data_IF_247277028033
#
_entry.id   IF_247277028033
#
_cell.length_a   1.000
_cell.length_b   1.000
_cell.length_c   1.000
_cell.angle_alpha   90.00
_cell.angle_beta   90.00
_cell.angle_gamma   90.00
#
_symmetry.space_group_name_H-M   'P 1'
#
loop_
_entity.id
_entity.type
_entity.pdbx_description
1 polymer ?
#
# COMPACT_ATOMS: atom_id res chain seq x y z
N UNK A 1 -13.27 -18.68 -9.76
CA UNK A 1 -11.92 -18.57 -8.55
C UNK A 1 -10.82 -17.62 -9.65
N UNK A 2 -11.48 -16.68 -10.61
CA UNK A 2 -10.45 -16.31 -12.05
C UNK A 2 -9.94 -14.81 -11.60
N UNK A 3 -10.48 -13.92 -10.86
CA UNK A 3 -9.86 -12.18 -11.01
C UNK A 3 -8.37 -12.30 -10.12
N UNK A 4 -7.60 -13.95 -9.17
CA UNK A 4 -6.41 -13.37 -8.95
C UNK A 4 -4.85 -13.71 -9.62
N UNK A 5 -4.96 -14.07 -10.73
CA UNK A 5 -3.58 -14.33 -11.74
C UNK A 5 -3.76 -12.85 -12.21
N UNK A 6 -4.36 -12.42 -13.15
CA UNK A 6 -4.41 -11.08 -13.29
C UNK A 6 -3.73 -10.00 -12.69
N UNK A 7 -3.91 -10.50 -11.10
CA UNK A 7 -3.28 -9.23 -10.45
C UNK A 7 -1.98 -9.33 -10.14
N UNK A 8 -1.41 -10.82 -10.10
CA UNK A 8 -0.08 -10.79 -9.90
C UNK A 8 1.03 -10.79 -11.26
N UNK A 9 0.28 -10.82 -12.33
CA UNK A 9 0.99 -10.61 -13.34
C UNK A 9 1.17 -8.74 -13.16
N UNK A 10 -0.13 -8.08 -13.07
CA UNK A 10 -0.06 -6.94 -12.99
C UNK A 10 0.94 -5.98 -11.69
N UNK A 11 0.94 -6.92 -10.81
CA UNK A 11 1.79 -6.60 -9.41
C UNK A 11 3.40 -6.67 -10.12
N UNK A 12 3.86 -7.54 -10.80
CA UNK A 12 5.54 -7.75 -11.40
C UNK A 12 5.56 -6.27 -12.19
N UNK A 13 4.84 -6.65 -13.44
CA UNK A 13 4.88 -5.38 -14.08
C UNK A 13 5.30 -3.75 -13.17
N UNK A 14 4.19 -3.40 -12.45
CA UNK A 14 4.76 -2.08 -11.79
C UNK A 14 5.62 -2.68 -10.04
N UNK A 15 6.35 -3.36 -10.07
CA UNK A 15 7.65 -3.58 -9.01
C UNK A 15 8.85 -3.27 -10.59
N UNK A 16 8.84 -4.17 -11.71
CA UNK A 16 9.76 -3.71 -12.35
C UNK A 16 10.08 -2.33 -12.65
N UNK A 17 9.00 -2.00 -13.37
CA UNK A 17 8.86 -0.81 -13.92
C UNK A 17 9.23 0.59 -12.78
N UNK A 18 8.51 0.33 -11.23
CA UNK A 18 9.57 1.54 -10.38
C UNK A 18 10.76 1.11 -10.16
N UNK A 19 11.28 -0.17 -10.30
CA UNK A 19 12.59 -0.35 -9.71
C UNK A 19 13.64 0.43 -11.08
N UNK A 20 12.95 0.40 -12.34
CA UNK A 20 13.40 0.70 -13.23
C UNK A 20 13.88 2.34 -13.14
N UNK A 21 12.67 3.28 -13.27
CA UNK A 21 12.51 4.28 -12.71
C UNK A 21 13.48 4.76 -11.48
N UNK A 22 13.46 3.85 -9.99
CA UNK A 22 14.53 4.40 -9.06
C UNK A 22 15.55 4.39 -9.25
N UNK A 23 16.35 3.11 -10.45
CA UNK A 23 17.66 2.98 -10.85
C UNK A 23 18.09 4.38 -12.31
N UNK A 24 16.95 4.53 -13.04
CA UNK A 24 17.50 6.17 -13.65
C UNK A 24 17.39 7.64 -12.89
N UNK A 25 16.62 7.80 -11.65
CA UNK A 25 15.92 8.54 -11.28
C UNK A 25 17.13 9.21 -10.00
N UNK A 26 17.27 9.99 -9.32
CA UNK A 26 17.90 11.20 -9.11
C UNK A 26 17.14 10.71 -7.55
N UNK A 27 18.06 9.74 -6.53
CA UNK A 27 17.17 9.60 -5.39
C UNK A 27 17.32 10.70 -4.40
N UNK A 28 17.88 12.23 -4.96
CA UNK A 28 17.93 13.28 -4.23
C UNK A 28 16.74 14.14 -4.21
N UNK A 29 16.06 14.25 -5.82
CA UNK A 29 15.07 14.87 -5.57
C UNK A 29 14.12 14.21 -6.34
N UNK A 30 13.72 12.86 -6.60
CA UNK A 30 12.91 12.25 -6.76
C UNK A 30 11.87 11.57 -5.61
N UNK A 31 10.55 11.71 -5.50
CA UNK A 31 9.80 11.46 -4.33
C UNK A 31 9.28 10.00 -5.08
N UNK A 32 8.63 9.61 -4.10
CA UNK A 32 7.32 8.18 -4.28
C UNK A 32 6.46 8.69 -5.03
N UNK A 33 6.18 9.97 -5.21
CA UNK A 33 4.36 10.49 -5.90
C UNK A 33 5.42 10.37 -7.19
N UNK A 34 6.14 10.90 -7.31
CA UNK A 34 6.88 11.08 -8.84
C UNK A 34 7.31 10.02 -9.22
N UNK A 35 7.28 8.83 -8.59
CA UNK A 35 7.60 7.71 -9.57
C UNK A 35 6.72 6.87 -9.31
N UNK A 36 5.35 7.45 -8.81
CA UNK A 36 3.89 6.89 -8.80
C UNK A 36 3.56 7.22 -10.32
N UNK A 37 3.83 8.63 -10.27
CA UNK A 37 3.04 9.33 -11.86
C UNK A 37 3.63 9.10 -12.99
N UNK A 38 5.55 8.58 -13.06
CA UNK A 38 6.07 7.88 -14.07
C UNK A 38 5.22 6.90 -14.61
N UNK A 39 5.03 5.90 -13.61
CA UNK A 39 4.85 4.35 -13.28
C UNK A 39 3.52 4.32 -14.42
N UNK A 40 2.65 5.22 -13.94
CA UNK A 40 1.25 5.41 -14.21
C UNK A 40 1.34 5.79 -15.77
N UNK A 41 2.00 6.22 -16.36
CA UNK A 41 2.37 6.71 -17.44
C UNK A 41 2.78 5.73 -18.40
N UNK A 42 3.97 5.31 -17.71
CA UNK A 42 4.74 4.23 -18.17
C UNK A 42 3.42 2.82 -19.06
N UNK A 43 3.45 2.78 -17.51
CA UNK A 43 2.10 1.14 -17.54
C UNK A 43 0.58 2.06 -18.34
N UNK A 44 0.41 2.90 -18.64
CA UNK A 44 -1.20 3.03 -19.24
C UNK A 44 -2.19 3.14 -18.51
N UNK A 45 -1.85 2.99 -16.99
CA UNK A 45 -3.44 2.73 -16.12
C UNK A 45 -2.89 3.30 -14.85
N UNK A 46 -3.94 3.33 -14.24
CA UNK A 46 -3.69 3.98 -12.99
C UNK A 46 -3.06 3.56 -11.53
N UNK A 47 -2.14 3.82 -10.88
CA UNK A 47 -1.36 2.94 -10.07
C UNK A 47 -2.14 3.51 -8.70
N UNK A 48 -2.94 4.70 -8.46
CA UNK A 48 -3.71 5.51 -7.66
C UNK A 48 -4.44 4.38 -6.75
N UNK A 49 -4.83 3.57 -6.73
CA UNK A 49 -5.24 2.34 -5.81
C UNK A 49 -4.72 1.79 -4.61
N UNK A 50 -5.43 1.67 -3.54
CA UNK A 50 -4.53 2.12 -2.47
C UNK A 50 -3.74 0.64 -1.75
N UNK A 51 -4.08 -0.27 -2.39
CA UNK A 51 -2.99 -1.80 -3.10
C UNK A 51 -1.83 -1.16 -3.51
N UNK A 52 -1.61 -0.65 -4.37
CA UNK A 52 -0.79 -0.48 -5.55
C UNK A 52 0.20 0.52 -4.89
N UNK A 53 -0.38 2.02 -4.29
CA UNK A 53 0.40 2.86 -3.54
C UNK A 53 1.22 2.24 -2.33
N UNK A 54 0.44 1.26 -1.54
CA UNK A 54 1.65 1.00 -0.60
C UNK A 54 2.50 -0.12 -1.31
N UNK A 55 2.25 -1.02 -2.36
CA UNK A 55 3.26 -1.67 -3.31
C UNK A 55 4.47 -0.78 -3.73
N UNK A 56 4.08 0.27 -4.18
CA UNK A 56 5.34 1.68 -4.05
C UNK A 56 5.68 1.98 -3.17
N UNK A 57 5.22 2.27 -2.23
CA UNK A 57 6.20 3.02 -1.12
C UNK A 57 7.14 1.71 -0.39
N UNK A 58 6.47 0.48 -0.34
CA UNK A 58 7.04 -0.71 -0.20
C UNK A 58 8.29 -1.05 -0.91
N UNK A 59 8.38 -0.74 -2.61
CA UNK A 59 9.62 -0.92 -2.88
C UNK A 59 10.78 0.22 -2.91
N UNK A 60 9.90 1.49 -2.87
CA UNK A 60 11.00 2.87 -2.74
C UNK A 60 11.78 2.31 -1.57
N UNK A 61 10.82 2.07 -0.03
CA UNK A 61 11.38 1.81 1.21
C UNK A 61 13.24 0.59 0.83
N UNK A 62 12.60 -0.24 0.38
CA UNK A 62 13.19 -1.21 0.10
C UNK A 62 14.75 -1.22 -0.72
N UNK A 63 14.12 -0.36 -1.40
CA UNK A 63 15.53 -0.03 -2.50
C UNK A 63 16.60 0.88 -1.95
N UNK A 64 15.79 1.90 -1.03
CA UNK A 64 16.74 2.83 -0.62
C UNK A 64 17.35 2.41 0.67
N UNK A 65 17.03 1.25 1.39
CA UNK A 65 17.59 0.60 2.09
C UNK A 65 18.62 -0.15 2.36
N UNK A 66 18.40 -1.24 0.76
CA UNK A 66 19.42 -1.84 0.42
C UNK A 66 20.37 -0.81 -0.57
N UNK A 67 20.42 0.24 -1.05
CA UNK A 67 21.23 1.07 -1.53
C UNK A 67 22.19 1.78 -0.52
N UNK A 68 21.77 2.06 0.17
CA UNK A 68 21.99 2.95 2.23
C UNK A 68 22.86 1.43 2.43
N UNK A 69 22.58 0.47 2.79
CA UNK A 69 23.12 -0.43 3.57
C UNK A 69 24.43 -1.50 2.10
N UNK A 70 24.31 -0.86 1.05
CA UNK A 70 24.90 -0.68 -0.05
C UNK A 70 26.38 -0.13 0.04
N UNK A 71 25.69 1.25 0.55
CA UNK A 71 26.72 2.24 0.45
C UNK A 71 27.74 2.54 1.84
N UNK A 72 27.06 2.19 2.90
CA UNK A 72 27.74 2.15 4.39
C UNK A 72 28.14 0.59 4.55
N UNK A 73 28.09 -0.19 4.01
CA UNK A 73 28.76 -1.76 3.53
C UNK A 73 28.26 -2.06 5.13
N UNK A 74 27.34 -2.12 5.47
CA UNK A 74 26.78 -2.60 6.97
C UNK A 74 26.15 -3.72 6.66
N UNK A 75 26.29 -4.22 6.11
CA UNK A 75 25.68 -6.07 5.84
C UNK A 75 24.80 -6.63 6.86
N UNK A 76 24.47 -5.84 8.20
CA UNK A 76 24.36 -7.24 9.37
C UNK A 76 23.05 -6.61 10.03
N UNK A 77 21.60 -6.28 9.43
CA UNK A 77 20.57 -6.35 9.96
C UNK A 77 19.44 -7.10 9.17
N UNK A 78 19.40 -8.42 9.49
CA UNK A 78 18.65 -8.95 9.06
C UNK A 78 17.08 -8.77 9.50
N UNK A 79 16.50 -8.29 8.74
CA UNK A 79 15.17 -8.24 8.78
C UNK A 79 13.85 -9.30 8.26
N UNK A 80 13.59 -10.50 9.21
CA UNK A 80 13.28 -11.13 8.83
C UNK A 80 11.56 -10.91 8.91
N UNK A 81 11.35 -10.91 7.33
CA UNK A 81 9.82 -10.99 6.86
C UNK A 81 9.11 -12.10 6.86
N UNK A 82 8.31 -12.45 7.90
CA UNK A 82 7.70 -13.51 8.66
C UNK A 82 7.01 -14.26 7.45
N UNK A 83 7.76 -15.50 7.12
CA UNK A 83 6.71 -16.37 6.56
C UNK A 83 5.77 -16.91 7.97
N UNK A 84 4.26 -16.53 7.85
CA UNK A 84 3.24 -17.40 8.19
C UNK A 84 2.11 -17.97 7.99
N UNK A 85 2.79 -19.47 7.65
CA UNK A 85 2.16 -19.83 6.65
C UNK A 85 0.68 -20.96 8.33
N UNK A 86 -0.45 -20.34 8.51
CA UNK A 86 -1.15 -21.04 9.36
C UNK A 86 -2.40 -21.16 8.35
N UNK A 87 -2.61 -22.28 8.04
CA UNK A 87 -3.56 -23.34 7.68
C UNK A 87 -4.21 -23.90 8.69
N UNK A 88 -5.24 -23.25 9.31
CA UNK A 88 -5.77 -24.09 10.31
C UNK A 88 -7.05 -24.09 10.17
N UNK A 89 -8.09 -25.27 9.54
CA UNK A 89 -9.58 -25.10 9.82
C UNK A 89 -10.45 -25.62 11.04
N UNK A 90 -11.37 -25.24 11.16
CA UNK A 90 -12.82 -25.67 11.46
C UNK A 90 -13.82 -24.72 11.95
N UNK A 91 -14.93 -24.78 11.57
CA UNK A 91 -16.38 -24.58 11.82
C UNK A 91 -16.85 -24.35 13.45
N UNK A 92 -17.98 -23.60 12.84
CA UNK A 92 -19.97 -23.51 13.61
C UNK A 92 -19.48 -22.92 15.18
N UNK A 93 -20.20 -21.85 15.05
CA UNK A 93 -21.61 -21.92 15.88
C UNK A 93 -22.77 -20.98 15.24
N UNK A 94 -23.49 -21.49 15.08
CA UNK A 94 -24.84 -20.75 14.76
C UNK A 94 -26.06 -20.27 15.89
N UNK A 95 -26.20 -19.40 16.13
CA UNK A 95 -27.10 -19.10 17.43
C UNK A 95 -27.80 -17.41 17.06
N UNK A 96 -28.68 -17.52 16.26
CA UNK A 96 -29.76 -16.93 16.32
C UNK A 96 -30.23 -15.97 17.34
N UNK A 97 -30.91 -14.82 17.89
CA UNK A 97 -31.68 -14.26 18.44
C UNK A 97 -31.69 -12.79 18.86
N UNK A 98 -32.96 -12.47 17.56
CA UNK A 98 -33.42 -10.96 17.57
C UNK A 98 -33.16 -9.84 19.12
N UNK A 99 -32.94 -9.16 18.89
CA UNK A 99 -33.21 -7.82 19.36
C UNK A 99 -33.38 -6.78 18.57
N UNK A 100 -34.45 -6.18 18.37
CA UNK A 100 -34.65 -5.12 17.39
C UNK A 100 -34.85 -4.36 18.74
N UNK A 101 -34.00 -3.05 19.47
CA UNK A 101 -34.37 -1.95 20.20
C UNK A 101 -33.06 -1.13 20.48
N UNK A 102 -33.22 -0.20 19.92
CA UNK A 102 -32.56 1.06 19.72
C UNK A 102 -31.70 1.84 20.31
N UNK A 103 -30.76 2.25 20.26
CA UNK A 103 -30.21 3.43 21.28
C UNK A 103 -28.95 4.14 20.29
N UNK A 104 -29.06 4.73 19.13
CA UNK A 104 -29.26 6.36 18.85
C UNK A 104 -27.97 6.90 19.56
N UNK A 105 -27.69 7.28 18.48
CA UNK A 105 -26.70 8.20 18.36
C UNK A 105 -25.46 8.81 17.00
N UNK A 106 -26.17 8.80 16.27
CA UNK A 106 -25.75 9.84 14.51
C UNK A 106 -24.71 10.52 14.87
N UNK A 107 -23.63 11.05 14.62
CA UNK A 107 -23.07 12.42 14.70
C UNK A 107 -22.94 12.88 13.31
N UNK A 108 -23.59 13.26 13.30
CA UNK A 108 -24.06 14.35 11.96
C UNK A 108 -23.27 15.79 12.37
N UNK A 109 -21.84 15.59 12.05
CA UNK A 109 -21.15 16.81 12.12
C UNK A 109 -21.34 17.91 10.93
N UNK A 110 -21.90 18.95 11.49
CA UNK A 110 -22.84 20.19 10.48
C UNK A 110 -21.61 21.17 10.91
N UNK A 111 -20.77 21.42 9.70
CA UNK A 111 -19.40 22.41 10.23
C UNK A 111 -20.17 23.74 10.05
N UNK A 112 -21.11 24.69 10.06
CA UNK A 112 -21.29 25.82 9.69
C UNK A 112 -20.31 26.62 10.61
N UNK A 113 -19.27 27.01 10.03
CA UNK A 113 -18.45 27.50 10.90
C UNK A 113 -18.07 28.90 9.51
N UNK A 114 -19.20 29.51 9.92
CA UNK A 114 -18.87 31.07 9.69
C UNK A 114 -17.78 31.74 10.45
N UNK A 115 -16.59 31.93 10.32
CA UNK A 115 -16.16 32.61 10.68
C UNK A 115 -15.68 33.99 10.27
N UNK A 116 -16.33 35.31 10.61
CA UNK A 116 -16.23 36.12 10.30
C UNK A 116 -15.02 37.05 11.22
N UNK A 117 -13.82 37.07 10.60
CA UNK A 117 -12.69 37.82 11.32
C UNK A 117 -13.64 39.14 11.07
N UNK A 118 -13.09 40.17 11.86
CA UNK A 118 -13.52 41.53 11.94
C UNK A 118 -12.15 42.61 11.94
#
# INVERSE_FOLDING_TARGET
MEEDCSNASKRRKIEDTVLQILKTSDLETTTEFDVRAVAAERLGFGISGLRHRRLVRQLVDSFLLSTAASILGTTSLHSNIGSNNDDESAERREKQQQQLGGVGVGLQGNYNGKVICK
#
